data_IF_645329750017
#
_entry.id   IF_645329750017
#
_cell.length_a   1.000
_cell.length_b   1.000
_cell.length_c   1.000
_cell.angle_alpha   90.00
_cell.angle_beta   90.00
_cell.angle_gamma   90.00
#
_symmetry.space_group_name_H-M   'P 1'
#
loop_
_entity.id
_entity.type
_entity.pdbx_description
1 polymer ?
#
# COMPACT_ATOMS: atom_id res chain seq x y z
N UNK A 1 -3.32 -0.84 -4.63
CA UNK A 1 -2.64 -0.29 -3.84
C UNK A 1 -1.77 0.40 -4.66
N UNK A 2 -1.76 1.78 -4.48
CA UNK A 2 -0.38 2.47 -5.09
C UNK A 2 0.79 3.52 -4.52
N UNK A 3 1.71 3.45 -4.81
CA UNK A 3 2.68 4.51 -3.89
C UNK A 3 2.41 5.81 -4.24
N UNK A 4 2.66 6.79 -4.19
CA UNK A 4 2.45 8.22 -4.08
C UNK A 4 3.42 9.05 -3.27
N UNK A 5 4.05 10.07 -4.43
CA UNK A 5 5.14 11.18 -3.78
C UNK A 5 5.00 12.17 -4.26
N UNK A 6 5.13 13.44 -3.46
CA UNK A 6 5.25 14.58 -3.72
C UNK A 6 6.33 15.27 -3.47
N UNK A 7 7.04 16.58 -4.29
CA UNK A 7 8.28 17.18 -3.77
C UNK A 7 7.68 18.70 -3.86
N UNK A 8 8.09 19.62 -2.95
CA UNK A 8 7.78 20.88 -3.30
C UNK A 8 9.07 22.00 -2.91
N UNK A 9 9.74 22.67 -3.95
CA UNK A 9 11.05 23.35 -3.65
C UNK A 9 10.51 24.70 -3.24
N UNK A 10 10.45 25.27 -1.97
CA UNK A 10 9.77 26.51 -1.53
C UNK A 10 10.93 27.90 -2.23
N UNK A 11 12.18 27.40 -3.06
CA UNK A 11 13.42 28.23 -2.40
C UNK A 11 13.39 28.54 -4.25
N UNK A 12 12.85 27.77 -5.34
CA UNK A 12 12.45 27.28 -6.75
C UNK A 12 14.26 27.52 -7.15
N UNK A 13 15.05 26.61 -6.45
CA UNK A 13 16.23 26.95 -7.22
C UNK A 13 16.99 25.57 -7.24
N UNK A 14 16.08 24.54 -6.78
CA UNK A 14 16.56 23.18 -6.97
C UNK A 14 16.12 22.34 -8.38
N UNK A 15 16.40 22.29 -9.26
CA UNK A 15 16.67 21.41 -10.49
C UNK A 15 16.14 20.09 -10.44
N UNK A 16 16.31 19.08 -9.56
CA UNK A 16 16.19 18.12 -9.30
C UNK A 16 15.14 17.36 -8.70
N UNK A 17 13.97 18.05 -8.30
CA UNK A 17 12.70 17.69 -8.00
C UNK A 17 12.13 16.76 -8.96
N UNK A 18 12.28 16.24 -9.99
CA UNK A 18 12.16 14.94 -10.85
C UNK A 18 12.83 13.87 -10.24
N UNK A 19 14.21 14.08 -10.40
CA UNK A 19 15.00 13.05 -9.95
C UNK A 19 14.55 12.49 -8.34
N UNK A 20 13.73 13.41 -7.14
CA UNK A 20 13.71 13.11 -6.11
C UNK A 20 12.23 12.63 -5.88
N UNK A 21 11.11 13.20 -6.47
CA UNK A 21 9.85 12.10 -6.96
C UNK A 21 10.40 10.89 -7.45
N UNK A 22 11.71 10.44 -8.69
CA UNK A 22 11.82 9.55 -8.95
C UNK A 22 12.32 8.64 -8.05
N UNK A 23 13.17 8.79 -7.29
CA UNK A 23 13.78 7.89 -5.78
C UNK A 23 12.86 7.78 -4.54
N UNK A 24 11.84 8.45 -4.57
CA UNK A 24 10.59 8.81 -4.02
C UNK A 24 9.68 7.40 -4.21
N UNK A 25 9.04 7.46 -5.61
CA UNK A 25 8.37 6.22 -6.40
C UNK A 25 9.47 4.80 -6.03
N UNK A 26 10.18 5.33 -6.73
CA UNK A 26 11.19 3.73 -7.00
C UNK A 26 11.26 2.86 -5.47
N UNK A 27 11.21 3.95 -4.26
CA UNK A 27 11.46 3.12 -2.94
C UNK A 27 9.56 2.75 -2.67
N UNK A 28 9.22 3.07 -3.15
CA UNK A 28 7.56 3.06 -3.00
C UNK A 28 7.15 1.44 -4.04
N UNK A 29 8.10 1.49 -4.88
CA UNK A 29 7.74 0.08 -6.16
C UNK A 29 7.23 -1.42 -5.54
N UNK A 30 7.13 -1.42 -4.28
CA UNK A 30 6.52 -2.77 -3.62
C UNK A 30 5.02 -2.29 -3.67
N UNK A 31 4.55 -1.16 -3.70
CA UNK A 31 3.04 -0.60 -3.95
C UNK A 31 2.46 -0.65 -5.13
N UNK A 32 3.07 -0.99 -6.10
CA UNK A 32 2.87 -0.58 -7.98
C UNK A 32 4.14 -0.80 -8.67
N UNK A 33 3.51 -2.56 -9.74
CA UNK A 33 4.62 -2.86 -10.16
C UNK A 33 4.17 -2.56 -12.03
N UNK A 34 2.73 -1.94 -12.35
CA UNK A 34 2.32 -1.98 -13.50
C UNK A 34 2.74 -0.93 -14.15
N UNK A 35 2.70 0.54 -14.07
CA UNK A 35 3.35 1.85 -14.00
C UNK A 35 3.71 2.88 -13.40
N UNK A 36 4.44 3.78 -13.83
CA UNK A 36 4.92 4.61 -13.23
C UNK A 36 4.78 5.96 -14.27
N UNK A 37 4.68 7.24 -13.44
CA UNK A 37 4.87 8.80 -13.67
C UNK A 37 5.44 9.52 -12.94
N UNK A 38 5.39 10.80 -13.52
CA UNK A 38 5.79 11.61 -12.85
C UNK A 38 5.26 13.34 -13.09
N UNK A 39 4.61 14.20 -12.80
CA UNK A 39 4.80 14.94 -13.40
C UNK A 39 5.34 16.60 -12.92
N UNK A 40 5.80 17.31 -13.01
CA UNK A 40 6.50 18.34 -13.35
C UNK A 40 5.44 19.97 -13.37
N UNK A 41 5.79 20.73 -12.63
CA UNK A 41 5.59 22.05 -12.45
C UNK A 41 6.45 22.85 -12.53
N UNK A 42 6.67 23.58 -14.15
CA UNK A 42 8.05 24.94 -14.73
C UNK A 42 7.03 25.83 -14.36
N UNK A 43 6.92 26.77 -13.48
CA UNK A 43 6.42 27.95 -13.31
C UNK A 43 4.74 28.15 -14.24
N UNK A 44 3.85 27.09 -13.92
CA UNK A 44 2.47 26.65 -14.24
C UNK A 44 2.55 26.70 -15.35
N UNK A 45 3.75 25.76 -16.29
CA UNK A 45 3.62 24.58 -17.15
C UNK A 45 3.77 23.44 -16.87
N UNK A 46 2.79 22.38 -17.16
CA UNK A 46 2.92 20.98 -16.09
C UNK A 46 3.32 20.25 -17.58
N UNK A 47 4.74 19.27 -17.32
CA UNK A 47 5.14 18.39 -17.94
C UNK A 47 5.05 17.03 -17.09
N UNK A 48 4.60 16.29 -17.97
CA UNK A 48 4.58 14.60 -17.44
C UNK A 48 5.29 13.60 -18.47
N UNK A 49 5.87 12.92 -17.80
CA UNK A 49 5.90 11.48 -18.36
C UNK A 49 5.76 10.13 -17.42
N UNK A 50 5.24 9.59 -18.39
CA UNK A 50 3.97 8.03 -17.58
C UNK A 50 4.08 6.87 -18.49
N UNK A 51 4.81 6.10 -18.00
CA UNK A 51 3.85 4.67 -19.21
C UNK A 51 4.13 3.32 -17.96
N UNK A 52 3.99 2.56 -18.82
CA UNK A 52 3.90 1.30 -18.24
C UNK A 52 4.93 0.30 -18.31
N UNK A 53 5.70 0.00 -16.95
CA UNK A 53 6.67 -1.01 -16.35
C UNK A 53 6.68 -0.31 -14.89
N UNK A 54 8.33 -1.04 -14.54
CA UNK A 54 8.78 -0.58 -13.26
C UNK A 54 9.22 0.83 -13.48
N UNK A 55 9.47 1.35 -12.04
CA UNK A 55 10.09 2.88 -12.29
C UNK A 55 11.53 3.24 -12.95
N UNK A 56 11.97 1.89 -12.71
CA UNK A 56 13.69 2.07 -13.73
C UNK A 56 13.60 1.88 -15.13
N UNK A 57 11.95 0.84 -15.77
CA UNK A 57 11.98 0.63 -17.19
C UNK A 57 11.33 2.02 -17.47
N UNK A 58 10.92 2.83 -16.86
CA UNK A 58 9.93 3.98 -17.50
C UNK A 58 10.78 5.11 -17.79
N UNK A 59 11.75 5.38 -16.41
CA UNK A 59 12.45 6.56 -16.35
C UNK A 59 14.29 6.27 -16.54
N UNK A 60 14.52 7.43 -17.77
CA UNK A 60 15.72 7.11 -17.74
C UNK A 60 16.73 8.72 -17.13
N UNK A 61 17.83 8.84 -17.51
CA UNK A 61 18.39 10.41 -16.99
C UNK A 61 18.15 11.61 -18.14
N UNK A 62 17.75 10.71 -19.11
CA UNK A 62 17.56 11.60 -20.21
C UNK A 62 15.67 12.40 -20.01
N UNK A 63 14.87 11.79 -19.89
CA UNK A 63 13.73 11.80 -19.03
C UNK A 63 13.68 12.41 -17.98
N UNK A 64 14.11 12.03 -17.33
CA UNK A 64 14.26 13.09 -15.71
C UNK A 64 15.03 14.27 -16.34
N UNK A 65 16.24 14.48 -17.26
CA UNK A 65 16.73 15.45 -17.09
C UNK A 65 15.39 16.75 -17.98
N UNK A 66 14.43 15.95 -18.97
CA UNK A 66 13.66 16.69 -19.75
C UNK A 66 12.56 17.41 -18.71
N UNK A 67 12.54 16.60 -17.25
CA UNK A 67 11.74 17.16 -16.41
C UNK A 67 11.88 17.99 -15.52
N UNK A 68 11.82 19.54 -15.68
CA UNK A 68 12.15 20.29 -15.25
C UNK A 68 11.48 21.02 -14.29
N UNK A 69 11.39 21.95 -13.09
CA UNK A 69 10.56 22.47 -12.29
C UNK A 69 11.10 22.57 -11.20
N UNK A 70 9.98 22.88 -10.06
CA UNK A 70 10.48 23.29 -8.54
C UNK A 70 8.96 22.52 -7.92
N UNK A 71 7.98 21.87 -8.32
CA UNK A 71 7.66 20.89 -7.91
C UNK A 71 6.77 19.61 -8.59
N UNK A 72 6.63 18.43 -8.16
CA UNK A 72 6.64 17.23 -9.08
C UNK A 72 5.41 16.36 -7.92
N UNK A 73 4.80 15.72 -8.81
CA UNK A 73 4.19 14.71 -7.67
C UNK A 73 4.32 13.04 -9.38
N UNK A 74 4.14 11.75 -8.09
CA UNK A 74 4.32 10.84 -8.99
C UNK A 74 3.89 9.67 -8.29
N UNK A 75 4.05 8.99 -8.92
CA UNK A 75 2.74 7.43 -8.70
C UNK A 75 3.47 6.12 -8.92
N UNK A 76 4.19 4.90 -8.37
CA UNK A 76 4.05 3.83 -8.72
C UNK A 76 2.95 2.98 -8.70
N UNK A 77 2.19 2.78 -9.56
CA UNK A 77 0.65 2.07 -9.83
C UNK A 77 0.60 0.63 -10.15
N UNK A 78 -0.89 0.00 -9.19
CA UNK A 78 -0.79 -1.32 -9.31
C UNK A 78 -2.44 -0.77 -9.74
N UNK A 79 -2.47 -1.51 -11.37
CA UNK A 79 -4.26 -1.34 -11.90
C UNK A 79 -5.17 -2.10 -10.84
N UNK A 80 -6.47 -1.77 -11.07
CA UNK A 80 -7.46 -2.64 -10.96
C UNK A 80 -7.25 -3.74 -11.70
N UNK A 81 -7.95 -4.87 -11.28
CA UNK A 81 -8.62 -5.57 -12.02
C UNK A 81 -9.51 -5.21 -13.35
N UNK A 82 -10.07 -4.63 -12.81
CA UNK A 82 -11.20 -4.41 -13.79
C UNK A 82 -11.06 -3.30 -14.92
N UNK A 83 -9.87 -2.90 -14.93
CA UNK A 83 -9.31 -0.92 -15.58
C UNK A 83 -8.29 -1.67 -16.61
N UNK A 84 -8.13 -1.27 -18.29
CA UNK A 84 -7.16 -1.27 -18.28
C UNK A 84 -5.85 -0.77 -17.63
N UNK A 85 -4.75 -1.31 -17.77
CA UNK A 85 -3.57 -0.55 -16.89
C UNK A 85 -3.36 0.60 -17.19
N UNK A 86 -3.00 0.72 -19.34
CA UNK A 86 -3.14 2.01 -19.68
C UNK A 86 -3.63 3.17 -19.39
N UNK A 87 -5.05 2.62 -18.90
CA UNK A 87 -5.82 4.11 -18.63
C UNK A 87 -5.90 4.57 -17.17
N UNK A 88 -5.45 3.69 -16.09
CA UNK A 88 -5.03 3.94 -14.86
C UNK A 88 -3.38 4.63 -14.59
N UNK A 89 -2.92 4.76 -15.43
CA UNK A 89 -1.45 5.80 -15.34
C UNK A 89 -1.71 6.64 -14.74
N UNK A 90 -1.31 6.85 -13.79
CA UNK A 90 -0.70 8.28 -13.17
C UNK A 90 0.52 9.17 -13.15
N UNK A 91 0.63 10.35 -12.67
CA UNK A 91 -0.07 11.05 -12.51
C UNK A 91 -1.35 11.53 -13.40
N UNK A 92 -2.72 11.72 -12.74
CA UNK A 92 -3.85 12.35 -13.49
C UNK A 92 -3.64 13.63 -13.65
N UNK A 93 -3.35 14.28 -14.83
CA UNK A 93 -2.86 15.70 -15.04
C UNK A 93 -3.83 16.41 -15.88
N UNK A 94 -4.51 17.22 -15.98
CA UNK A 94 -5.77 18.14 -16.92
C UNK A 94 -5.73 19.34 -17.11
N UNK A 95 -6.11 20.47 -17.50
CA UNK A 95 -6.38 21.70 -17.67
C UNK A 95 -7.43 22.04 -17.25
N UNK A 96 -7.60 23.32 -16.25
CA UNK A 96 -9.01 23.19 -15.86
C UNK A 96 -8.69 25.18 -16.22
N UNK A 97 -10.45 25.59 -15.67
CA UNK A 97 -10.41 27.03 -15.46
C UNK A 97 -9.33 27.82 -14.70
N UNK A 98 -8.72 27.33 -13.87
CA UNK A 98 -7.92 27.58 -12.27
C UNK A 98 -6.51 27.35 -13.25
N UNK A 99 -6.58 26.84 -13.83
CA UNK A 99 -5.20 26.23 -14.55
C UNK A 99 -4.95 25.17 -14.67
N UNK A 100 -3.54 24.56 -14.94
CA UNK A 100 -3.16 23.16 -14.79
C UNK A 100 -3.43 22.59 -13.21
N UNK A 101 -3.46 21.64 -13.34
CA UNK A 101 -4.01 20.63 -12.15
C UNK A 101 -3.62 18.97 -12.38
N UNK A 102 -2.74 17.99 -11.27
CA UNK A 102 -2.12 16.87 -11.73
C UNK A 102 -2.59 16.41 -10.09
N UNK A 103 -3.14 15.12 -10.36
CA UNK A 103 -3.50 14.32 -9.44
C UNK A 103 -2.95 13.10 -8.93
N UNK A 104 -1.97 12.68 -8.13
CA UNK A 104 -1.64 10.79 -7.74
C UNK A 104 -2.29 10.59 -6.75
N UNK A 105 -2.69 9.41 -6.62
CA UNK A 105 -3.75 8.65 -6.10
C UNK A 105 -3.42 7.30 -5.46
N UNK A 106 -3.28 6.99 -4.15
CA UNK A 106 -3.55 6.11 -3.21
C UNK A 106 -4.71 5.71 -2.73
N UNK A 107 -6.33 5.30 -3.61
CA UNK A 107 -7.47 4.72 -3.39
C UNK A 107 -8.15 4.15 -3.19
N UNK A 108 -9.09 3.76 -2.94
CA UNK A 108 -10.35 2.87 -2.91
C UNK A 108 -11.40 3.56 -2.94
N UNK A 109 -12.51 4.43 -3.91
CA UNK A 109 -13.55 5.24 -3.49
C UNK A 109 -14.79 4.37 -3.43
N UNK A 110 -15.54 4.09 -2.71
CA UNK A 110 -16.86 2.71 -2.89
C UNK A 110 -18.59 3.23 -3.63
N UNK A 111 -17.85 5.04 -3.55
CA UNK A 111 -19.19 5.45 -3.95
C UNK A 111 -18.85 6.04 -5.65
N UNK A 112 -17.75 5.50 -6.45
CA UNK A 112 -17.04 6.14 -7.48
C UNK A 112 -18.44 5.97 -8.66
N UNK A 113 -18.65 4.58 -8.69
CA UNK A 113 -19.75 4.69 -9.96
C UNK A 113 -20.99 5.53 -9.97
N UNK A 114 -21.31 5.62 -8.54
CA UNK A 114 -22.84 7.15 -7.78
C UNK A 114 -22.26 7.92 -8.48
N UNK A 115 -21.24 8.61 -8.29
CA UNK A 115 -20.99 9.79 -8.33
C UNK A 115 -20.10 10.38 -9.59
N UNK A 116 -19.23 9.05 -10.78
CA UNK A 116 -19.82 9.26 -11.85
C UNK A 116 -20.89 9.70 -12.82
N UNK A 117 -22.01 8.32 -12.84
CA UNK A 117 -22.90 9.31 -13.26
C UNK A 117 -23.81 10.02 -13.00
N UNK A 118 -23.76 10.72 -11.12
CA UNK A 118 -24.11 11.78 -10.98
C UNK A 118 -23.69 13.35 -11.74
N UNK A 119 -21.99 13.40 -12.18
CA UNK A 119 -21.35 13.91 -13.10
C UNK A 119 -21.90 14.08 -14.60
N UNK A 120 -21.62 12.35 -15.18
CA UNK A 120 -22.19 12.46 -16.31
C UNK A 120 -23.35 12.96 -16.81
N UNK A 121 -24.72 12.81 -15.93
CA UNK A 121 -25.99 13.33 -15.52
C UNK A 121 -26.13 15.07 -16.16
N UNK A 122 -24.79 15.68 -15.44
CA UNK A 122 -24.76 16.91 -15.22
C UNK A 122 -23.59 17.64 -16.20
N UNK A 123 -23.72 16.41 -17.38
CA UNK A 123 -22.44 17.31 -18.50
C UNK A 123 -21.09 16.96 -18.36
N UNK A 124 -20.61 16.25 -17.32
CA UNK A 124 -18.71 15.56 -17.25
C UNK A 124 -18.58 14.49 -18.15
N UNK A 125 -17.68 14.81 -18.95
CA UNK A 125 -16.89 13.60 -20.09
C UNK A 125 -16.17 13.12 -19.18
N UNK A 126 -15.58 12.10 -19.50
CA UNK A 126 -15.05 10.62 -18.68
C UNK A 126 -14.21 10.35 -20.07
N UNK A 127 -12.38 10.33 -19.90
CA UNK A 127 -11.89 9.68 -20.31
C UNK A 127 -11.82 8.39 -20.66
N UNK A 128 -11.39 7.86 -18.76
CA UNK A 128 -11.10 6.61 -18.63
C UNK A 128 -12.34 6.00 -17.21
N UNK A 129 -12.48 4.61 -17.00
CA UNK A 129 -13.39 4.56 -16.21
C UNK A 129 -12.20 4.52 -14.58
N UNK A 130 -10.85 5.36 -14.48
CA UNK A 130 -10.72 5.34 -13.57
C UNK A 130 -11.11 6.22 -11.92
N UNK A 131 -10.85 6.04 -10.76
CA UNK A 131 -11.03 6.52 -9.42
C UNK A 131 -10.72 8.31 -9.77
N UNK A 132 -9.44 8.11 -9.67
CA UNK A 132 -8.85 9.71 -10.27
C UNK A 132 -9.49 10.45 -10.95
N UNK A 133 -10.14 9.67 -11.81
CA UNK A 133 -11.08 11.18 -12.85
C UNK A 133 -12.11 11.35 -12.31
N UNK A 134 -12.94 10.77 -11.06
CA UNK A 134 -14.06 10.83 -10.54
C UNK A 134 -13.58 11.71 -9.41
N UNK A 135 -12.63 11.54 -8.69
CA UNK A 135 -11.84 12.84 -7.70
C UNK A 135 -11.25 13.80 -8.76
N UNK A 136 -11.09 13.85 -9.76
CA UNK A 136 -10.63 15.23 -10.39
C UNK A 136 -11.95 16.02 -10.78
N UNK A 137 -12.91 15.31 -11.77
CA UNK A 137 -14.19 15.49 -11.86
C UNK A 137 -14.80 16.82 -10.75
N UNK A 138 -14.83 15.68 -9.80
CA UNK A 138 -15.26 16.31 -8.39
C UNK A 138 -14.81 17.65 -7.63
N UNK A 139 -13.51 17.77 -7.84
CA UNK A 139 -12.65 18.72 -7.80
C UNK A 139 -12.94 19.98 -8.44
N UNK A 140 -12.93 19.44 -9.73
CA UNK A 140 -12.73 20.76 -10.96
C UNK A 140 -14.28 21.19 -10.71
N UNK A 141 -15.12 20.78 -10.38
CA UNK A 141 -16.27 21.12 -10.44
C UNK A 141 -16.97 22.03 -8.97
N UNK A 142 -16.19 21.56 -7.45
CA UNK A 142 -15.93 22.44 -6.65
C UNK A 142 -15.11 23.63 -6.82
N UNK A 143 -14.12 23.43 -7.42
CA UNK A 143 -13.42 24.86 -7.31
C UNK A 143 -13.75 26.25 -8.12
N UNK A 144 -15.01 25.41 -9.09
CA UNK A 144 -15.34 26.84 -9.84
C UNK A 144 -16.66 27.24 -8.82
N UNK A 145 -16.88 26.85 -7.49
CA UNK A 145 -18.05 27.36 -6.57
C UNK A 145 -17.20 27.83 -5.40
N UNK A 146 -16.14 27.55 -4.53
CA UNK A 146 -15.31 27.80 -4.00
C UNK A 146 -14.16 28.81 -4.23
N UNK A 147 -13.64 29.79 -3.38
CA UNK A 147 -12.71 30.67 -3.47
C UNK A 147 -11.33 30.08 -3.15
N UNK A 148 -11.00 28.82 -2.32
CA UNK A 148 -9.24 28.36 -2.15
C UNK A 148 -9.60 27.18 -2.90
N UNK A 149 -8.57 26.31 -3.15
CA UNK A 149 -7.87 25.04 -3.29
C UNK A 149 -8.37 24.39 -2.41
N UNK A 150 -8.14 24.28 -1.14
CA UNK A 150 -8.47 23.68 0.23
C UNK A 150 -10.10 23.16 0.14
N UNK A 151 -10.98 24.70 0.41
CA UNK A 151 -12.10 24.51 0.18
C UNK A 151 -12.93 23.77 -0.74
N UNK A 152 -12.00 24.01 -2.00
CA UNK A 152 -12.53 22.74 -2.95
C UNK A 152 -12.82 21.38 -2.44
N UNK A 153 -11.54 21.18 -2.16
CA UNK A 153 -10.73 19.64 -1.81
C UNK A 153 -12.04 19.26 -0.44
N UNK A 154 -12.37 20.48 0.30
CA UNK A 154 -12.92 19.84 1.39
C UNK A 154 -14.35 19.52 0.89
N UNK A 155 -15.33 20.20 -0.16
CA UNK A 155 -16.38 19.90 -1.02
C UNK A 155 -16.15 18.46 -1.44
N UNK A 156 -14.96 18.26 -1.81
CA UNK A 156 -14.90 16.75 -2.58
C UNK A 156 -14.80 15.76 -1.93
N UNK A 157 -14.34 15.81 -0.57
CA UNK A 157 -13.93 15.01 0.31
C UNK A 157 -15.39 14.46 1.07
N UNK A 158 -16.37 15.83 1.52
CA UNK A 158 -18.06 15.19 1.80
C UNK A 158 -18.46 14.39 0.82
N UNK A 159 -18.11 14.38 -0.28
CA UNK A 159 -18.95 13.56 -1.18
C UNK A 159 -18.22 12.01 -1.47
N UNK A 160 -17.08 12.03 -1.11
CA UNK A 160 -16.49 10.93 -1.13
C UNK A 160 -16.57 9.85 -0.17
N UNK A 161 -16.93 8.88 -0.22
CA UNK A 161 -16.86 7.32 0.94
C UNK A 161 -15.46 6.49 0.49
N UNK A 162 -15.05 5.57 1.77
CA UNK A 162 -13.98 4.71 0.87
C UNK A 162 -12.71 5.45 1.88
N UNK A 163 -11.37 4.84 1.13
CA UNK A 163 -10.38 5.02 1.55
C UNK A 163 -9.31 5.58 0.66
N UNK A 164 -8.63 6.61 0.86
CA UNK A 164 -7.89 7.33 -0.07
C UNK A 164 -6.43 8.19 0.97
N UNK A 165 -5.53 8.15 0.21
CA UNK A 165 -4.42 9.34 0.51
C UNK A 165 -4.35 9.97 -1.29
N UNK A 166 -4.87 11.22 -0.94
CA UNK A 166 -4.38 12.14 -2.38
C UNK A 166 -3.09 13.12 -2.27
N UNK A 167 -2.72 13.17 -3.16
CA UNK A 167 -1.43 14.67 -3.72
C UNK A 167 -1.83 15.21 -4.92
N UNK A 168 -2.26 16.56 -4.97
CA UNK A 168 -2.84 17.85 -5.87
C UNK A 168 -1.92 18.46 -5.73
N UNK A 169 -0.99 18.66 -7.17
CA UNK A 169 -0.40 19.82 -8.00
C UNK A 169 -1.01 20.88 -8.28
N UNK A 170 -1.06 22.02 -8.12
CA UNK A 170 -1.51 23.22 -8.99
C UNK A 170 -0.41 23.85 -9.58
N UNK A 171 -0.89 25.35 -10.01
CA UNK A 171 0.23 25.83 -10.14
C UNK A 171 1.54 26.63 -9.41
N UNK A 172 1.22 26.82 -7.92
CA UNK A 172 1.42 27.40 -6.83
C UNK A 172 1.67 26.45 -5.61
N UNK A 173 1.22 25.38 -5.68
CA UNK A 173 0.93 24.31 -4.29
C UNK A 173 1.05 22.66 -5.04
N UNK A 174 1.18 22.19 -3.53
CA UNK A 174 1.27 20.58 -3.90
C UNK A 174 0.21 20.60 -3.02
N UNK A 175 -0.58 19.58 -2.30
CA UNK A 175 -1.73 19.78 -1.52
C UNK A 175 -1.69 17.99 -1.26
N UNK A 176 -1.27 17.20 0.18
CA UNK A 176 -1.69 16.31 0.58
C UNK A 176 -3.00 16.07 1.12
N UNK A 177 -3.68 14.88 0.72
CA UNK A 177 -5.06 14.90 1.55
C UNK A 177 -5.38 13.54 2.07
N UNK A 178 -5.22 13.21 3.27
CA UNK A 178 -5.49 11.74 3.93
C UNK A 178 -7.27 11.96 4.33
N UNK A 179 -7.57 10.76 4.14
CA UNK A 179 -9.14 10.79 4.46
C UNK A 179 -9.66 10.68 5.99
N UNK A 180 -10.73 10.56 6.07
CA UNK A 180 -11.65 11.42 7.41
C UNK A 180 -11.08 10.19 8.21
N UNK A 181 -10.78 8.98 8.38
CA UNK A 181 -10.93 8.11 9.09
C UNK A 181 -9.24 7.57 8.96
N UNK A 182 -8.56 8.09 8.25
CA UNK A 182 -7.13 7.77 7.97
C UNK A 182 -6.06 6.52 7.58
N UNK A 183 -7.18 5.77 6.75
CA UNK A 183 -7.12 4.67 6.34
C UNK A 183 -6.11 3.96 5.53
N UNK A 184 -5.45 5.02 4.36
CA UNK A 184 -4.31 5.19 4.30
C UNK A 184 -3.02 6.43 4.78
N UNK A 185 -2.20 5.58 4.71
CA UNK A 185 -1.10 6.68 5.44
C UNK A 185 -0.55 8.01 4.29
N UNK A 186 -0.12 8.97 5.06
CA UNK A 186 0.25 10.02 4.29
C UNK A 186 1.49 10.59 5.33
N UNK A 187 2.60 10.55 4.89
CA UNK A 187 3.65 11.13 5.46
C UNK A 187 4.61 12.81 5.35
N UNK A 188 4.34 13.49 6.03
CA UNK A 188 5.21 14.95 5.41
C UNK A 188 7.17 14.88 5.76
N UNK A 189 7.80 15.21 4.93
CA UNK A 189 9.29 14.95 5.73
C UNK A 189 9.96 16.72 5.06
N UNK A 190 11.09 17.01 4.95
CA UNK A 190 11.46 17.63 4.52
C UNK A 190 13.20 17.36 4.62
N UNK A 191 13.76 17.90 3.65
CA UNK A 191 15.15 18.37 3.38
C UNK A 191 15.90 19.65 2.74
N UNK A 192 16.37 20.50 3.16
CA UNK A 192 16.83 21.62 2.75
C UNK A 192 15.28 22.27 2.83
N UNK A 193 15.51 23.20 1.66
CA UNK A 193 14.24 23.97 1.30
C UNK A 193 12.83 23.14 0.48
N UNK A 194 13.54 21.90 0.04
CA UNK A 194 12.01 20.74 0.25
C UNK A 194 11.17 20.02 1.10
N UNK A 195 10.46 20.22 0.97
CA UNK A 195 9.09 19.66 1.31
C UNK A 195 8.64 18.26 0.77
N UNK A 196 8.18 17.37 1.28
CA UNK A 196 7.50 16.10 0.27
C UNK A 196 7.08 15.33 1.45
N UNK A 197 5.69 14.68 0.48
CA UNK A 197 4.66 13.68 1.04
C UNK A 197 4.72 12.75 0.43
N UNK A 198 4.73 11.12 1.11
CA UNK A 198 5.08 10.38 0.59
C UNK A 198 3.74 9.05 1.14
N UNK A 199 3.70 7.91 0.68
CA UNK A 199 2.95 6.98 1.42
C UNK A 199 3.56 6.21 2.41
N UNK A 200 5.20 5.87 2.15
CA UNK A 200 5.60 5.72 3.48
C UNK A 200 7.23 6.09 3.89
N UNK A 201 7.44 6.16 5.11
CA UNK A 201 8.74 6.64 5.16
C UNK A 201 9.64 6.17 4.70
N UNK A 202 9.84 4.94 4.66
CA UNK A 202 11.08 4.32 3.23
C UNK A 202 11.49 5.40 2.41
N UNK A 203 10.47 6.08 1.96
CA UNK A 203 11.37 6.82 0.80
C UNK A 203 11.82 7.96 0.41
N UNK A 204 11.59 8.67 2.73
CA UNK A 204 12.33 9.86 2.94
C UNK A 204 13.53 9.33 3.37
N UNK A 205 13.97 7.84 4.00
CA UNK A 205 15.55 7.02 4.41
C UNK A 205 16.17 7.08 2.86
N UNK A 206 15.54 6.95 1.68
CA UNK A 206 16.26 6.67 0.90
C UNK A 206 16.85 7.95 0.30
N UNK A 207 16.09 9.13 0.21
CA UNK A 207 16.36 10.45 -0.08
C UNK A 207 17.66 11.44 0.87
N UNK A 208 17.18 10.86 2.20
CA UNK A 208 17.99 11.02 3.31
C UNK A 208 16.86 12.43 3.27
N UNK A 209 15.44 12.40 3.76
CA UNK A 209 15.24 13.52 4.24
C UNK A 209 14.49 13.27 5.64
N UNK A 210 14.59 14.44 6.50
CA UNK A 210 13.78 14.49 8.01
C UNK A 210 12.39 14.25 8.23
N UNK A 211 12.17 13.02 8.38
CA UNK A 211 10.26 13.16 8.34
C UNK A 211 10.19 13.94 9.83
N UNK A 212 8.43 14.64 9.43
CA UNK A 212 8.02 15.67 10.19
C UNK A 212 7.13 15.23 10.87
N UNK A 213 6.59 14.12 10.15
CA UNK A 213 5.11 13.26 11.15
C UNK A 213 4.58 12.76 10.08
N UNK A 214 3.03 12.06 10.29
CA UNK A 214 2.56 11.41 9.59
C UNK A 214 1.01 12.52 9.29
N UNK A 215 0.40 12.42 8.26
CA UNK A 215 -0.64 13.51 8.23
C UNK A 215 -1.59 12.79 8.80
N UNK A 216 -2.71 13.55 9.69
CA UNK A 216 -3.81 13.44 10.19
C UNK A 216 -4.79 12.73 10.04
N UNK A 217 -5.90 12.20 10.29
CA UNK A 217 -7.00 11.60 9.56
C UNK A 217 -7.99 13.00 9.40
N UNK A 218 -8.24 13.00 7.91
CA UNK A 218 -9.17 14.15 7.71
C UNK A 218 -8.41 15.20 7.31
N UNK A 219 -6.79 15.10 7.52
CA UNK A 219 -6.08 16.45 6.86
C UNK A 219 -5.86 16.48 5.77
N UNK A 220 -5.82 18.05 5.70
CA UNK A 220 -5.38 18.65 4.09
C UNK A 220 -4.36 19.32 4.13
N UNK A 221 -3.24 18.70 3.96
CA UNK A 221 -2.04 19.58 4.29
C UNK A 221 -1.83 20.14 2.65
N UNK A 222 -1.26 21.32 2.97
CA UNK A 222 -0.92 22.31 1.56
C UNK A 222 0.30 23.12 1.84
N UNK A 223 1.34 23.06 0.65
CA UNK A 223 3.10 23.38 0.60
C UNK A 223 2.72 24.37 -0.25
N UNK A 224 3.57 25.59 -0.17
CA UNK A 224 3.76 27.12 -0.68
C UNK A 224 4.44 27.59 -0.34
N UNK A 225 5.22 28.66 -1.17
CA UNK A 225 6.51 29.49 -0.90
C UNK A 225 6.42 29.81 0.38
N UNK A 226 5.15 30.10 1.09
CA UNK A 226 5.33 30.68 2.14
C UNK A 226 5.15 29.21 3.72
N UNK A 227 5.59 28.18 2.78
CA UNK A 227 5.85 26.58 3.59
C UNK A 227 4.55 26.27 3.78
N UNK A 228 4.32 25.42 5.04
CA UNK A 228 3.17 24.74 5.04
C UNK A 228 2.35 25.20 5.83
N UNK A 229 0.73 24.57 5.64
CA UNK A 229 -0.38 24.66 6.02
C UNK A 229 -1.01 23.72 6.28
N UNK A 230 -1.89 23.65 7.40
CA UNK A 230 -3.09 22.46 7.57
C UNK A 230 -4.81 23.13 7.85
N UNK A 231 -5.51 22.49 6.79
CA UNK A 231 -7.37 22.49 6.60
C UNK A 231 -7.36 20.91 7.50
N UNK A 232 -8.57 20.99 8.20
CA UNK A 232 -8.90 19.92 8.24
C UNK A 232 -10.53 19.60 7.69
N UNK A 233 -10.88 18.70 7.45
CA UNK A 233 -12.30 18.13 7.17
C UNK A 233 -13.12 18.01 8.69
N UNK A 234 -14.05 18.30 8.48
CA UNK A 234 -14.76 18.23 9.67
C UNK A 234 -16.45 17.69 9.86
N UNK A 235 -16.62 16.81 10.84
CA UNK A 235 -17.81 15.62 10.59
C UNK A 235 -18.47 16.44 11.76
N UNK A 236 -19.98 16.87 11.39
CA UNK A 236 -21.24 17.76 12.17
C UNK A 236 -20.35 18.52 13.24
N UNK A 237 -19.49 19.60 12.25
CA UNK A 237 -18.81 20.70 12.70
C UNK A 237 -17.20 20.20 14.15
N UNK A 238 -17.37 19.08 14.29
CA UNK A 238 -16.05 18.39 14.84
C UNK A 238 -14.99 18.36 13.55
N UNK A 239 -13.76 18.49 14.27
CA UNK A 239 -12.37 17.89 13.24
C UNK A 239 -11.86 16.87 13.48
N UNK A 240 -11.52 16.15 12.37
CA UNK A 240 -11.28 14.18 12.77
C UNK A 240 -10.22 14.49 13.86
N UNK A 241 -9.92 13.34 14.20
CA UNK A 241 -9.09 13.19 15.05
C UNK A 241 -8.27 12.17 15.38
N UNK A 242 -7.17 11.71 16.11
CA UNK A 242 -6.35 10.65 15.97
C UNK A 242 -7.25 9.28 16.74
N UNK A 243 -8.15 9.59 17.46
CA UNK A 243 -8.99 8.83 18.20
C UNK A 243 -10.16 8.08 17.18
N UNK A 244 -10.24 9.00 16.09
CA UNK A 244 -11.44 8.28 14.93
C UNK A 244 -10.40 7.68 13.79
N UNK A 245 -9.04 7.87 13.84
CA UNK A 245 -8.52 7.00 13.17
C UNK A 245 -8.55 5.68 12.94
N UNK A 246 -8.66 5.00 11.80
CA UNK A 246 -8.71 3.70 11.78
C UNK A 246 -7.68 3.21 10.55
N UNK A 247 -6.27 3.21 10.73
CA UNK A 247 -5.53 3.13 9.81
C UNK A 247 -5.64 1.38 9.50
N UNK A 248 -5.39 0.68 8.21
CA UNK A 248 -5.38 -0.58 7.61
C UNK A 248 -4.18 -1.59 8.61
N UNK A 249 -4.49 -2.03 9.31
CA UNK A 249 -3.93 -2.98 9.35
C UNK A 249 -3.08 -3.92 8.82
N UNK A 250 -3.47 -4.06 7.52
CA UNK A 250 -2.46 -4.81 6.49
C UNK A 250 -1.33 -4.22 5.55
N UNK A 251 -1.31 -2.68 6.38
CA UNK A 251 -0.14 -2.39 6.10
C UNK A 251 0.83 -2.90 7.14
N UNK A 252 0.64 -3.24 8.09
CA UNK A 252 1.68 -4.03 9.28
C UNK A 252 2.23 -5.21 8.55
N UNK A 253 1.22 -5.89 7.77
CA UNK A 253 1.18 -7.15 8.04
C UNK A 253 1.66 -7.46 6.76
N UNK A 254 1.56 -6.83 5.84
CA UNK A 254 1.74 -6.83 4.59
C UNK A 254 2.85 -6.06 3.47
N UNK A 255 1.63 -4.77 3.35
CA UNK A 255 1.58 -3.94 2.07
C UNK A 255 3.26 -3.07 2.46
N UNK A 256 3.41 -2.37 3.80
CA UNK A 256 4.38 -1.54 3.87
C UNK A 256 5.76 -2.45 4.15
N UNK A 257 6.78 -1.74 3.71
CA UNK A 257 7.96 -1.88 3.91
C UNK A 257 8.53 -2.29 5.37
N UNK A 258 8.84 -3.17 5.78
CA UNK A 258 9.83 -3.52 6.85
C UNK A 258 10.36 -2.49 7.41
N UNK A 259 10.97 -1.40 7.02
CA UNK A 259 11.92 -0.25 7.39
C UNK A 259 11.21 1.39 7.17
N UNK A 260 9.37 1.15 7.27
CA UNK A 260 8.70 1.97 7.24
C UNK A 260 8.07 2.26 8.98
N UNK A 261 7.82 3.53 9.37
CA UNK A 261 7.31 4.02 10.25
C UNK A 261 5.85 4.44 10.04
N UNK A 262 4.74 4.10 10.58
CA UNK A 262 3.39 4.61 9.98
C UNK A 262 2.41 4.74 11.43
N UNK A 263 1.65 5.57 11.17
CA UNK A 263 1.17 6.35 12.35
C UNK A 263 1.46 6.04 13.66
N UNK A 264 3.57 6.55 14.31
CA UNK A 264 3.90 6.54 15.32
C UNK A 264 4.79 4.58 15.66
N UNK A 265 4.10 3.79 14.69
CA UNK A 265 4.41 2.40 14.55
C UNK A 265 5.50 1.77 13.51
N UNK A 266 6.54 1.25 14.14
CA UNK A 266 7.61 0.69 13.02
C UNK A 266 7.08 -0.61 12.67
N UNK A 267 7.37 -0.63 11.49
CA UNK A 267 6.46 -2.11 10.69
C UNK A 267 7.26 -3.37 10.91
N UNK A 268 8.69 -3.48 10.70
CA UNK A 268 8.98 -4.32 11.35
C UNK A 268 9.14 -5.00 12.80
N UNK A 269 8.88 -3.92 13.65
CA UNK A 269 8.87 -4.07 15.18
C UNK A 269 7.53 -4.94 15.60
N UNK A 270 6.49 -4.26 14.60
CA UNK A 270 5.15 -4.66 14.40
C UNK A 270 5.43 -6.78 14.21
N UNK A 271 6.11 -6.63 12.88
CA UNK A 271 5.95 -7.98 12.43
C UNK A 271 6.63 -9.03 13.45
N UNK A 272 7.50 -8.30 14.02
CA UNK A 272 8.62 -9.10 15.25
C UNK A 272 7.56 -9.44 16.48
N UNK A 273 6.83 -8.73 16.54
CA UNK A 273 5.69 -8.98 18.20
C UNK A 273 4.55 -9.93 17.46
N UNK A 274 4.26 -9.55 16.23
CA UNK A 274 3.31 -10.53 16.03
C UNK A 274 3.87 -11.92 15.83
N UNK A 275 5.39 -12.45 15.56
CA UNK A 275 5.83 -13.56 15.57
C UNK A 275 5.73 -14.10 17.43
N UNK A 276 6.47 -13.48 18.01
CA UNK A 276 6.35 -13.40 19.66
C UNK A 276 5.39 -13.98 19.91
N UNK A 277 4.08 -13.37 19.38
CA UNK A 277 2.38 -13.53 20.22
C UNK A 277 2.37 -14.96 19.78
N UNK A 278 2.20 -14.74 18.22
CA UNK A 278 2.16 -16.09 17.71
C UNK A 278 2.96 -17.34 18.11
N UNK A 279 4.30 -17.57 18.91
CA UNK A 279 4.78 -18.56 19.06
C UNK A 279 4.35 -19.00 20.23
N UNK A 280 3.61 -18.14 21.26
CA UNK A 280 2.95 -18.19 22.43
C UNK A 280 1.41 -19.07 22.52
N UNK A 281 0.74 -18.31 21.21
CA UNK A 281 -0.95 -18.94 21.19
C UNK A 281 -0.92 -20.18 20.26
N UNK A 282 0.25 -20.23 19.41
CA UNK A 282 0.23 -21.15 18.14
C UNK A 282 1.73 -22.15 18.05
N UNK A 283 2.59 -22.80 19.62
CA UNK A 283 3.31 -23.25 19.66
C UNK A 283 3.52 -24.71 18.39
N UNK A 284 4.45 -24.87 18.57
CA UNK A 284 4.69 -26.01 17.55
C UNK A 284 6.32 -26.95 17.98
N UNK A 285 5.91 -28.04 17.67
CA UNK A 285 7.70 -28.59 17.94
C UNK A 285 8.30 -29.06 16.77
N UNK A 286 9.42 -28.30 16.48
CA UNK A 286 9.93 -28.49 15.44
C UNK A 286 11.85 -28.39 15.51
N UNK A 287 12.19 -28.58 14.58
CA UNK A 287 13.49 -28.18 14.75
C UNK A 287 14.09 -26.47 14.01
N UNK A 288 13.35 -26.24 13.09
CA UNK A 288 13.86 -24.95 12.44
C UNK A 288 12.82 -23.87 12.33
N UNK A 289 12.61 -22.76 12.66
CA UNK A 289 11.65 -21.67 11.97
C UNK A 289 12.08 -20.73 10.58
N UNK A 290 11.88 -20.79 9.43
CA UNK A 290 11.77 -20.18 8.60
C UNK A 290 10.97 -19.58 8.05
N UNK A 291 11.19 -18.29 7.16
CA UNK A 291 10.19 -17.20 7.23
C UNK A 291 10.04 -17.32 5.37
N UNK A 292 8.48 -17.33 5.20
CA UNK A 292 7.93 -17.36 3.71
C UNK A 292 8.71 -15.82 3.14
N UNK A 293 9.28 -15.92 2.63
CA UNK A 293 10.02 -14.62 2.00
C UNK A 293 9.40 -13.24 0.98
N UNK A 294 9.28 -11.78 1.07
CA UNK A 294 9.76 -11.40 2.24
C UNK A 294 9.05 -11.09 3.22
N UNK A 295 7.92 -11.33 3.22
CA UNK A 295 7.31 -10.69 3.78
C UNK A 295 7.50 -11.24 5.54
N UNK A 296 6.82 -12.51 5.58
CA UNK A 296 7.20 -13.38 6.50
C UNK A 296 7.96 -13.72 7.42
N UNK A 297 9.42 -13.25 6.69
CA UNK A 297 10.68 -12.67 7.22
C UNK A 297 10.66 -12.35 9.18
N UNK A 298 10.53 -11.38 8.87
CA UNK A 298 10.57 -10.52 10.45
C UNK A 298 9.48 -11.13 11.51
N UNK A 299 8.33 -12.09 10.97
CA UNK A 299 7.90 -12.56 12.22
C UNK A 299 8.41 -14.19 12.11
N UNK A 300 8.69 -14.85 11.26
CA UNK A 300 9.36 -15.60 12.00
C UNK A 300 10.56 -15.28 12.52
N UNK A 301 11.48 -14.60 12.54
CA UNK A 301 12.55 -14.31 13.70
C UNK A 301 11.75 -13.70 14.92
N UNK A 302 10.30 -13.35 14.88
CA UNK A 302 9.59 -13.43 15.84
C UNK A 302 9.32 -14.63 16.68
N UNK A 303 8.82 -15.28 15.67
CA UNK A 303 8.06 -16.59 16.20
C UNK A 303 9.72 -17.79 16.61
N UNK A 304 10.54 -17.35 16.21
CA UNK A 304 11.96 -18.28 16.76
C UNK A 304 12.42 -17.49 17.79
N UNK A 305 11.85 -16.22 18.31
CA UNK A 305 12.92 -15.67 19.60
C UNK A 305 11.75 -15.67 20.80
N UNK A 306 10.15 -15.95 20.34
CA UNK A 306 9.06 -16.49 21.81
C UNK A 306 9.38 -17.98 21.58
N UNK A 307 9.73 -18.72 20.85
CA UNK A 307 9.10 -20.08 21.01
C UNK A 307 10.86 -20.40 22.01
N UNK A 308 12.06 -20.12 21.29
CA UNK A 308 13.58 -20.28 21.43
C UNK A 308 13.99 -21.53 20.41
N UNK A 309 13.00 -21.89 19.44
CA UNK A 309 13.95 -22.83 18.38
C UNK A 309 14.60 -21.82 17.33
N UNK A 310 15.53 -22.52 16.95
CA UNK A 310 16.54 -21.80 15.97
C UNK A 310 15.56 -21.25 14.26
N UNK A 311 15.77 -19.85 14.27
CA UNK A 311 15.60 -19.41 13.36
C UNK A 311 16.69 -19.54 11.89
N UNK A 312 16.35 -20.01 10.54
CA UNK A 312 17.51 -20.24 9.31
C UNK A 312 16.51 -20.04 8.07
N UNK A 313 17.47 -19.57 7.14
CA UNK A 313 17.35 -19.39 5.47
C UNK A 313 16.44 -20.95 5.29
N UNK A 314 15.44 -20.90 4.69
CA UNK A 314 14.96 -22.87 4.03
C UNK A 314 14.36 -22.04 2.81
N UNK A 315 14.30 -20.81 2.91
CA UNK A 315 13.34 -20.56 1.83
C UNK A 315 14.10 -19.36 0.88
N UNK A 316 14.46 -19.27 -0.58
CA UNK A 316 14.91 -18.12 -0.95
C UNK A 316 13.93 -17.14 -2.19
N UNK A 317 13.80 -15.99 -1.92
CA UNK A 317 13.35 -15.78 -3.25
C UNK A 317 13.96 -14.91 -4.48
N UNK A 318 13.48 -15.48 -5.59
CA UNK A 318 14.58 -14.73 -6.52
C UNK A 318 13.58 -13.30 -7.03
N UNK A 319 14.23 -12.16 -7.04
CA UNK A 319 13.75 -11.27 -7.17
C UNK A 319 14.08 -10.57 -8.72
N UNK A 320 14.16 -11.70 -9.45
CA UNK A 320 14.17 -11.23 -10.93
C UNK A 320 13.40 -11.64 -11.94
N UNK A 321 12.46 -12.48 -11.15
CA UNK A 321 11.21 -12.88 -11.27
C UNK A 321 10.12 -12.33 -11.04
N UNK A 322 9.29 -11.16 -12.09
CA UNK A 322 8.16 -10.16 -11.98
C UNK A 322 6.89 -11.40 -12.08
N UNK A 323 6.26 -10.17 -11.98
CA UNK A 323 4.56 -10.50 -11.78
C UNK A 323 4.04 -11.20 -13.69
N UNK A 324 4.87 -11.09 -14.31
CA UNK A 324 4.99 -11.43 -15.79
C UNK A 324 3.83 -12.96 -15.98
N UNK A 325 4.32 -13.46 -15.19
CA UNK A 325 3.92 -15.40 -15.41
C UNK A 325 2.54 -15.47 -15.05
N UNK A 326 1.26 -14.16 -14.85
CA UNK A 326 -0.04 -15.15 -14.49
C UNK A 326 -0.96 -15.05 -15.16
N UNK A 327 -0.77 -14.83 -16.51
CA UNK A 327 -1.78 -15.49 -17.59
C UNK A 327 -0.92 -17.40 -18.35
N UNK A 328 -1.46 -18.00 -17.61
CA UNK A 328 -1.40 -19.31 -18.37
C UNK A 328 -1.93 -20.88 -17.70
N UNK A 329 -2.00 -21.20 -18.14
CA UNK A 329 -2.04 -23.00 -17.99
C UNK A 329 -1.49 -23.12 -16.05
N UNK A 330 -2.33 -24.31 -16.37
CA UNK A 330 -2.35 -24.83 -14.44
C UNK A 330 -0.09 -25.10 -14.26
N UNK A 331 0.35 -25.59 -15.38
CA UNK A 331 1.74 -25.86 -15.69
C UNK A 331 2.61 -24.79 -15.88
N UNK A 332 2.42 -23.56 -16.43
CA UNK A 332 2.76 -22.65 -16.35
C UNK A 332 2.96 -21.65 -14.97
N UNK A 333 1.50 -21.59 -14.60
CA UNK A 333 1.64 -21.40 -12.87
C UNK A 333 2.40 -22.20 -12.18
N UNK A 334 2.42 -22.83 -12.05
CA UNK A 334 3.22 -23.66 -10.98
C UNK A 334 4.72 -23.68 -11.59
N UNK A 335 5.46 -23.70 -12.68
CA UNK A 335 6.60 -23.09 -12.93
C UNK A 335 7.25 -21.88 -12.55
N UNK A 336 6.27 -20.57 -12.61
CA UNK A 336 6.42 -19.32 -12.22
C UNK A 336 6.37 -19.54 -10.34
N UNK A 337 5.77 -20.37 -10.09
CA UNK A 337 6.21 -20.77 -8.43
C UNK A 337 7.70 -21.34 -8.12
N UNK A 338 7.91 -22.24 -8.69
CA UNK A 338 9.20 -22.46 -8.52
C UNK A 338 10.26 -21.51 -9.30
N UNK A 339 10.63 -20.80 -10.48
CA UNK A 339 11.09 -19.82 -10.45
C UNK A 339 11.02 -18.72 -9.58
N UNK A 340 10.61 -18.73 -8.46
CA UNK A 340 10.27 -17.64 -8.15
C UNK A 340 10.94 -17.91 -6.53
N UNK A 341 10.73 -19.47 -6.33
CA UNK A 341 11.10 -19.51 -4.61
C UNK A 341 12.11 -21.15 -4.58
N UNK A 342 13.50 -21.03 -4.60
CA UNK A 342 14.04 -21.59 -4.37
C UNK A 342 13.96 -22.24 -2.67
N UNK A 343 14.13 -23.85 -2.56
CA UNK A 343 14.49 -24.48 -1.18
C UNK A 343 16.11 -24.66 -0.89
N UNK A 344 16.26 -24.11 0.05
CA UNK A 344 17.74 -24.81 0.71
C UNK A 344 17.80 -26.30 0.96
N UNK A 345 17.71 -27.15 -0.01
CA UNK A 345 17.92 -28.29 0.57
C UNK A 345 18.82 -28.89 1.75
N UNK A 346 19.61 -29.04 1.85
CA UNK A 346 20.80 -28.51 2.87
C UNK A 346 20.26 -28.36 4.39
N UNK A 347 19.50 -27.18 4.58
CA UNK A 347 18.70 -26.61 5.52
C UNK A 347 17.79 -27.69 6.04
N UNK A 348 16.88 -27.95 4.83
CA UNK A 348 15.68 -28.67 5.48
C UNK A 348 15.70 -30.15 5.57
N UNK A 349 16.39 -30.64 4.71
CA UNK A 349 16.20 -32.18 4.80
C UNK A 349 16.65 -32.74 5.77
N UNK A 350 15.81 -33.77 6.28
CA UNK A 350 15.02 -34.24 7.76
C UNK A 350 14.55 -33.79 8.73
N UNK A 351 14.70 -32.65 8.52
CA UNK A 351 14.00 -31.39 10.04
C UNK A 351 12.56 -31.17 9.83
N UNK A 352 12.28 -31.10 10.71
CA UNK A 352 10.86 -30.60 11.43
C UNK A 352 10.48 -28.99 11.06
N UNK A 353 9.99 -28.64 10.45
CA UNK A 353 9.71 -27.30 9.90
C UNK A 353 8.93 -26.63 10.18
N UNK A 354 9.02 -25.46 11.18
CA UNK A 354 7.74 -24.09 11.03
C UNK A 354 8.22 -23.36 10.30
N UNK A 355 7.09 -23.03 9.27
CA UNK A 355 7.08 -21.94 8.32
C UNK A 355 6.02 -21.07 8.77
N UNK A 356 6.43 -19.43 9.07
CA UNK A 356 5.49 -18.88 9.22
C UNK A 356 5.59 -18.00 8.10
N UNK A 357 4.29 -17.44 7.90
CA UNK A 357 3.99 -16.96 6.46
C UNK A 357 2.95 -15.41 7.11
N UNK A 358 3.05 -14.20 6.42
CA UNK A 358 2.36 -12.81 6.67
C UNK A 358 0.78 -13.25 6.81
N UNK A 359 0.39 -13.44 6.08
CA UNK A 359 -1.41 -14.09 5.55
C UNK A 359 -1.72 -15.36 4.36
N UNK A 360 -2.93 -15.92 5.11
CA UNK A 360 -3.70 -16.62 4.17
C UNK A 360 -4.82 -16.01 3.61
N UNK A 361 -4.37 -16.31 2.36
CA UNK A 361 -5.72 -15.54 1.43
C UNK A 361 -6.24 -17.16 1.38
N UNK A 362 -5.93 -17.13 -0.22
CA UNK A 362 -6.24 -18.65 -1.18
C UNK A 362 -5.56 -19.47 -0.78
N UNK A 363 -4.69 -19.74 -0.44
CA UNK A 363 -4.00 -21.17 -0.34
C UNK A 363 -2.99 -21.51 -1.33
N UNK A 364 -3.22 -21.20 -2.21
CA UNK A 364 -2.44 -21.40 -3.59
C UNK A 364 -1.18 -21.55 -3.53
N UNK A 365 -0.38 -20.33 -3.21
CA UNK A 365 0.99 -20.57 -3.09
C UNK A 365 1.23 -21.33 -1.95
N UNK A 366 0.93 -21.13 -0.98
CA UNK A 366 1.36 -21.70 0.30
C UNK A 366 1.17 -23.29 0.30
N UNK A 367 0.19 -23.80 -0.65
CA UNK A 367 0.54 -25.28 -0.98
C UNK A 367 1.50 -25.62 -1.70
N UNK A 368 1.83 -24.61 -3.03
CA UNK A 368 3.23 -25.27 -3.37
C UNK A 368 4.32 -25.17 -3.12
N UNK A 369 4.22 -24.09 -1.81
CA UNK A 369 5.64 -23.95 -1.15
C UNK A 369 5.86 -25.03 -0.24
N UNK A 370 4.68 -25.66 0.88
CA UNK A 370 4.72 -26.63 1.21
C UNK A 370 5.31 -28.44 0.69
N UNK A 371 4.68 -27.99 -0.66
CA UNK A 371 5.49 -29.15 -1.61
C UNK A 371 6.83 -29.08 -1.83
N UNK A 372 7.32 -28.21 -2.33
CA UNK A 372 8.23 -27.96 -2.10
C UNK A 372 9.48 -28.29 -1.53
N UNK A 373 8.81 -27.80 0.17
CA UNK A 373 9.71 -28.61 1.61
C UNK A 373 9.61 -29.49 1.35
N UNK A 374 8.26 -30.27 1.04
CA UNK A 374 8.41 -31.98 1.42
C UNK A 374 9.38 -32.77 0.27
N UNK A 375 9.15 -31.84 -0.96
CA UNK A 375 10.34 -32.24 -2.35
C UNK A 375 12.02 -32.22 -1.71
N UNK A 376 12.40 -31.37 -0.90
CA UNK A 376 13.36 -31.39 -0.35
C UNK A 376 13.87 -31.92 0.63
N UNK A 377 13.12 -32.47 0.99
CA UNK A 377 13.35 -33.62 2.54
C UNK A 377 12.86 -33.04 4.08
N UNK A 378 12.19 -32.32 4.14
CA UNK A 378 11.19 -31.81 5.18
C UNK A 378 10.56 -33.38 5.80
N UNK A 379 10.29 -33.57 7.00
CA UNK A 379 10.08 -34.60 7.88
C UNK A 379 8.60 -34.06 8.18
N UNK A 380 8.53 -32.81 8.42
CA UNK A 380 7.18 -32.35 8.91
C UNK A 380 7.64 -30.75 8.78
N UNK A 381 5.96 -30.20 8.10
CA UNK A 381 5.58 -28.79 7.74
C UNK A 381 4.85 -28.18 8.44
N UNK A 382 5.05 -27.56 9.43
CA UNK A 382 4.03 -26.87 9.91
C UNK A 382 3.72 -25.09 9.68
N UNK A 383 2.66 -24.60 9.60
CA UNK A 383 2.15 -23.39 9.15
C UNK A 383 2.06 -22.63 10.34
N UNK A 384 2.39 -21.70 10.53
CA UNK A 384 2.26 -20.43 11.58
C UNK A 384 1.84 -19.08 10.46
N UNK A 385 0.53 -18.86 10.48
CA UNK A 385 0.06 -17.26 9.85
C UNK A 385 -0.13 -16.22 10.52
N UNK A 386 0.62 -14.78 10.60
CA UNK A 386 1.07 -13.75 11.43
C UNK A 386 -0.15 -12.68 11.41
N UNK A 387 -1.07 -13.34 11.01
CA UNK A 387 -2.31 -13.04 10.64
C UNK A 387 -3.50 -13.38 11.11
N UNK A 388 -5.12 -13.19 11.27
CA UNK A 388 -6.11 -13.87 11.64
C UNK A 388 -6.53 -14.62 10.14
N UNK A 389 -7.48 -15.46 10.37
CA UNK A 389 -8.29 -15.79 9.08
C UNK A 389 -9.07 -14.90 8.42
N UNK A 390 -8.35 -14.71 6.97
CA UNK A 390 -8.66 -13.41 6.04
C UNK A 390 -10.93 -13.90 5.75
N UNK A 391 -11.70 -13.71 6.49
CA UNK A 391 -12.82 -14.27 6.59
C UNK A 391 -14.06 -13.24 5.45
N UNK A 392 -13.31 -11.71 5.24
CA UNK A 392 -14.39 -11.05 4.61
C UNK A 392 -13.42 -10.17 3.43
N UNK A 393 -14.20 -10.22 2.04
CA UNK A 393 -13.20 -9.05 1.06
C UNK A 393 -13.21 -8.04 1.47
N UNK A 394 -11.51 -7.38 1.11
CA UNK A 394 -11.68 -5.95 1.44
C UNK A 394 -12.34 -4.66 0.64
N UNK A 395 -13.27 -3.98 1.08
CA UNK A 395 -14.13 -2.77 0.16
C UNK A 395 -12.51 -1.42 0.27
N UNK A 396 -11.50 -1.65 0.68
CA UNK A 396 -10.55 -0.51 0.71
C UNK A 396 -9.11 -0.43 0.14
N UNK A 397 -9.70 -1.57 -0.99
CA UNK A 397 -8.34 -1.41 -1.89
C UNK A 397 -7.21 -2.26 -1.66
N UNK A 398 -7.12 -3.55 -0.41
CA UNK A 398 -6.37 -4.29 -0.45
C UNK A 398 -7.22 -5.16 -1.40
N UNK A 399 -6.67 -6.16 -2.43
CA UNK A 399 -6.77 -6.77 -3.13
C UNK A 399 -7.30 -8.32 -2.90
N UNK A 400 -8.22 -8.08 -1.92
CA UNK A 400 -8.50 -9.97 -1.67
C UNK A 400 -9.61 -10.46 -2.30
N UNK A 401 -9.47 -11.71 -2.53
CA UNK A 401 -10.42 -12.31 -3.60
C UNK A 401 -11.96 -12.09 -3.21
N UNK A 402 -12.57 -12.63 -3.81
CA UNK A 402 -14.37 -12.30 -3.57
C UNK A 402 -14.32 -13.27 -2.44
N UNK A 403 -15.42 -13.48 -1.67
CA UNK A 403 -16.03 -14.36 -0.79
C UNK A 403 -15.85 -15.33 -0.80
N UNK A 404 -16.19 -15.95 -1.97
CA UNK A 404 -16.22 -17.10 -2.89
C UNK A 404 -14.69 -17.98 -2.71
N UNK A 405 -13.54 -17.10 -3.06
CA UNK A 405 -12.22 -17.68 -3.24
C UNK A 405 -11.71 -17.98 -2.02
N UNK A 406 -12.39 -17.41 -0.65
CA UNK A 406 -11.77 -17.11 0.36
C UNK A 406 -11.70 -18.64 1.39
N UNK A 407 -10.97 -19.46 1.21
CA UNK A 407 -11.33 -21.00 2.18
C UNK A 407 -11.71 -20.77 3.52
N UNK A 408 -11.52 -19.82 3.98
CA UNK A 408 -11.78 -19.27 5.58
C UNK A 408 -12.72 -19.29 5.98
N UNK A 409 -13.99 -18.86 5.02
CA UNK A 409 -15.24 -18.84 4.85
C UNK A 409 -16.12 -19.84 5.26
N UNK A 410 -15.44 -21.28 4.85
CA UNK A 410 -16.46 -22.32 4.06
C UNK A 410 -15.66 -23.59 4.79
N UNK A 411 -14.60 -23.18 5.48
CA UNK A 411 -13.62 -24.46 6.01
C UNK A 411 -13.11 -24.44 6.69
N UNK A 412 -12.90 -24.89 7.89
CA UNK A 412 -11.92 -25.12 9.21
C UNK A 412 -10.72 -25.02 9.30
N UNK A 413 -10.10 -24.63 10.06
CA UNK A 413 -8.30 -24.78 10.58
C UNK A 413 -7.84 -26.22 9.73
N UNK A 414 -8.83 -27.03 10.38
CA UNK A 414 -7.94 -28.36 9.84
C UNK A 414 -7.86 -28.66 8.58
N UNK A 415 -9.22 -28.52 8.04
CA UNK A 415 -9.65 -28.48 6.74
C UNK A 415 -8.73 -28.24 5.44
N UNK A 416 -8.63 -26.63 5.70
CA UNK A 416 -7.45 -25.93 5.19
C UNK A 416 -5.98 -26.37 5.15
N UNK A 417 -5.66 -26.82 6.74
CA UNK A 417 -4.44 -27.73 7.04
C UNK A 417 -4.20 -28.94 6.13
N UNK A 418 -5.15 -29.65 5.94
CA UNK A 418 -5.17 -30.92 4.69
C UNK A 418 -5.02 -29.64 3.34
N UNK A 419 -6.09 -28.98 3.13
CA UNK A 419 -5.98 -28.73 1.82
C UNK A 419 -4.60 -28.00 1.16
N UNK A 420 -4.06 -27.75 1.74
CA UNK A 420 -2.81 -26.97 1.33
C UNK A 420 -0.98 -28.25 1.98
N UNK A 421 -2.23 -29.06 2.23
CA UNK A 421 -0.76 -30.53 3.10
C UNK A 421 0.43 -29.91 3.92
N UNK A 422 0.13 -29.58 4.98
CA UNK A 422 0.56 -28.76 5.77
C UNK A 422 0.51 -30.18 7.18
N UNK A 423 1.04 -30.49 8.21
CA UNK A 423 1.17 -31.22 9.45
C UNK A 423 0.36 -30.49 10.47
N UNK A 424 0.36 -29.24 10.59
CA UNK A 424 -0.51 -28.12 11.45
C UNK A 424 -0.47 -26.89 10.94
N UNK A 425 -1.59 -26.66 11.19
CA UNK A 425 -1.50 -25.13 10.99
C UNK A 425 -2.12 -23.80 11.99
N UNK A 426 -1.55 -22.98 12.22
CA UNK A 426 -2.08 -21.96 13.30
C UNK A 426 -2.31 -20.20 13.06
N UNK A 427 -3.08 -19.80 12.92
CA UNK A 427 -3.31 -18.42 12.96
C UNK A 427 -3.01 -17.80 14.67
N UNK A 428 -2.64 -16.67 14.12
CA UNK A 428 -2.36 -15.27 15.35
C UNK A 428 -4.41 -14.64 15.67
N UNK A 429 -4.74 -14.25 17.02
CA UNK A 429 -5.52 -13.95 17.12
C UNK A 429 -5.90 -12.14 16.96
N UNK A 430 -7.02 -12.08 16.38
CA UNK A 430 -6.88 -10.33 16.08
C UNK A 430 -6.50 -9.33 17.24
N UNK A 431 -6.83 -9.49 18.57
CA UNK A 431 -6.36 -9.15 19.67
C UNK A 431 -4.59 -9.00 19.64
N UNK A 432 -3.76 -9.82 19.76
CA UNK A 432 -2.48 -9.92 19.59
C UNK A 432 -1.88 -9.34 18.28
N UNK A 433 -2.61 -9.26 16.88
CA UNK A 433 -2.77 -8.47 16.15
C UNK A 433 -1.96 -7.39 16.21
N UNK A 434 -2.95 -7.03 16.71
CA UNK A 434 -3.45 -5.18 17.37
C UNK A 434 -2.38 -5.13 17.86
N UNK A 435 -2.24 -5.87 19.44
CA UNK A 435 -1.17 -5.66 20.58
C UNK A 435 0.09 -5.29 19.46
N UNK A 436 0.28 -6.02 18.20
CA UNK A 436 1.89 -6.26 18.22
C UNK A 436 2.45 -4.41 17.74
N UNK A 437 1.64 -3.74 17.09
CA UNK A 437 1.71 -2.23 16.77
C UNK A 437 1.68 -1.55 17.90
N UNK A 438 3.16 -1.45 18.56
CA UNK A 438 3.29 -0.63 19.61
C UNK A 438 3.80 0.82 18.91
N UNK A 439 2.83 2.34 19.87
CA UNK A 439 3.03 3.67 19.75
C UNK A 439 2.17 4.19 18.76
N UNK A 440 1.64 2.85 18.03
CA UNK A 440 0.47 3.32 16.64
C UNK A 440 -0.46 4.32 17.71
N UNK A 441 -0.49 5.55 16.72
CA UNK A 441 -1.40 7.21 17.44
C UNK A 441 -3.23 6.71 17.20
N UNK A 442 -3.65 6.09 16.16
CA UNK A 442 -5.19 5.56 15.93
C UNK A 442 -5.46 4.07 15.98
N UNK A 443 -6.30 4.35 16.05
CA UNK A 443 -7.29 3.00 15.58
C UNK A 443 -6.81 1.95 14.45
N UNK A 444 -7.28 0.64 14.43
CA UNK A 444 -6.88 0.32 13.13
C UNK A 444 -8.30 -0.20 12.69
N UNK A 445 -8.21 -0.52 10.96
CA UNK A 445 -8.99 -1.22 10.33
C UNK A 445 -8.93 -2.56 10.12
N UNK A 446 -9.67 -3.89 10.55
CA UNK A 446 -9.50 -5.05 10.68
C UNK A 446 -10.64 -5.55 10.09
N UNK A 447 -11.42 -4.63 8.85
CA UNK A 447 -12.61 -5.46 8.74
C UNK A 447 -12.44 -6.33 7.40
N UNK A 448 -11.36 -7.33 7.49
CA UNK A 448 -10.78 -8.04 6.41
C UNK A 448 -11.14 -9.73 6.99
N UNK A 449 -10.65 -9.45 8.81
CA UNK A 449 -10.91 -10.64 9.25
C UNK A 449 -12.30 -10.24 10.51
N UNK A 450 -12.65 -9.22 10.93
CA UNK A 450 -13.95 -9.26 11.43
C UNK A 450 -15.23 -8.35 10.86
N UNK A 451 -15.33 -7.92 9.75
CA UNK A 451 -16.23 -8.05 9.05
C UNK A 451 -16.66 -6.41 9.35
N UNK A 452 -16.14 -5.43 10.48
CA UNK A 452 -16.31 -4.53 11.03
C UNK A 452 -15.44 -3.47 9.71
N UNK A 453 -16.70 -2.89 8.51
CA UNK A 453 -16.50 -1.65 7.61
C UNK A 453 -16.47 -0.77 7.83
N UNK A 454 -15.61 0.11 8.84
CA UNK A 454 -15.65 0.88 9.21
C UNK A 454 -15.98 2.19 8.27
N UNK A 455 -15.65 2.50 6.86
CA UNK A 455 -15.82 3.29 6.04
C UNK A 455 -17.30 2.87 5.01
N UNK A 456 -18.34 2.08 5.82
CA UNK A 456 -19.11 1.38 4.88
C UNK A 456 -19.16 0.25 3.77
N UNK A 457 -19.34 0.00 3.13
CA UNK A 457 -19.78 -0.95 1.87
C UNK A 457 -19.60 -0.30 0.58
N UNK A 458 -19.62 -1.36 -0.61
CA UNK A 458 -19.98 -0.24 -2.00
C UNK A 458 -21.09 -0.19 -2.09
N UNK A 459 -21.78 0.93 -2.57
CA UNK A 459 -22.59 1.45 -3.37
C UNK A 459 -23.37 0.05 -4.16
#
# INVERSE_FOLDING_TARGET
MSGIFGCYDISHKSTDVAKTVYYGIFSLQHRGQESAGITVNNSGTFMSHKALGLVADVFDDLTLSALEGHSAIGTAKLASELEPAIDSMQPFAIKSRTGHIALSTNCKILNANTLRNKLIDKGAIFQTNTEAEVVMSLFCRNQVKTETVEDAILETMKSLKGAYALCFMTNDRIVGVRDPLGLRPLILAKKDDMYMLSSESCAFDAIGAEIIRDIDPGEIITITDSGVSSTYYTVKGNKCTLEDGRVCVFEYVYYARPDSVIDGSSVYDSRVNVGKFLAKEQPCDCDLVIGAPDSGNPAAVGFSQGSGIPYGAGLLKNRYVGRTFIEGTQGQRELAVRMKFAVLKSAIKGKRICIVDDSLVRGTTTKHIIRFLRDAGAKEVHLRIASPKVMYPCYYGVSTSTASELPATKMTTEEICEMIGADSLGYISLESLRASTEGIRCGQCAACFDGNFVAGTPE
#
